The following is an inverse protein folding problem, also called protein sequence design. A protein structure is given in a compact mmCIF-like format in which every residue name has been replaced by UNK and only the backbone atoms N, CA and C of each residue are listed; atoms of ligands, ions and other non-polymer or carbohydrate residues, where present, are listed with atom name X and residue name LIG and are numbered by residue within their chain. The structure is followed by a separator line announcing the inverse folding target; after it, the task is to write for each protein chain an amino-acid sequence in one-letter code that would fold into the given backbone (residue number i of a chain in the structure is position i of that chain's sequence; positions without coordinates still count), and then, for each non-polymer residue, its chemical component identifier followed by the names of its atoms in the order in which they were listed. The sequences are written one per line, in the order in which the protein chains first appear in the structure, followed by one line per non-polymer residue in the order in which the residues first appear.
data_IF_138854275185
#
_entry.id   IF_138854275185
#
_cell.length_a   1.000
_cell.length_b   1.000
_cell.length_c   1.000
_cell.angle_alpha   90.00
_cell.angle_beta   90.00
_cell.angle_gamma   90.00
#
_symmetry.space_group_name_H-M   'P 1'
#
loop_
_entity.id
_entity.type
_entity.pdbx_description
1 polymer ?
#
# COMPACT_ATOMS: atom_id res chain seq x y z
N UNK A 1 22.61 -20.93 35.16
CA UNK A 1 21.26 -20.52 34.61
C UNK A 1 21.51 -19.45 33.77
N UNK A 2 22.37 -18.26 34.12
CA UNK A 2 22.51 -17.39 33.32
C UNK A 2 22.86 -17.30 31.74
N UNK A 3 23.50 -18.03 31.30
CA UNK A 3 23.96 -18.33 29.84
C UNK A 3 22.45 -18.68 29.34
N UNK A 4 22.06 -19.70 29.48
CA UNK A 4 20.80 -20.61 29.13
C UNK A 4 19.83 -19.45 28.65
N UNK A 5 19.48 -18.30 29.53
CA UNK A 5 18.63 -17.21 29.60
C UNK A 5 19.04 -16.40 28.32
N UNK A 6 20.71 -15.93 28.14
CA UNK A 6 21.11 -14.98 27.00
C UNK A 6 20.64 -15.92 25.62
N UNK A 7 20.70 -17.06 25.66
CA UNK A 7 20.88 -18.15 24.43
C UNK A 7 19.64 -17.67 24.23
N UNK A 8 18.79 -18.51 25.04
CA UNK A 8 17.09 -18.29 24.47
C UNK A 8 17.01 -17.11 24.16
N UNK A 9 17.13 -15.84 24.74
CA UNK A 9 16.97 -14.14 24.46
C UNK A 9 17.63 -13.60 23.51
N UNK A 10 18.90 -14.47 22.61
CA UNK A 10 18.98 -14.40 21.18
C UNK A 10 18.24 -15.07 20.18
N UNK A 11 18.01 -16.53 20.47
CA UNK A 11 17.45 -17.29 19.34
C UNK A 11 15.83 -16.53 19.29
N UNK A 12 15.40 -16.48 20.25
CA UNK A 12 14.09 -15.26 20.33
C UNK A 12 14.17 -14.42 19.21
N UNK A 13 15.26 -13.24 19.39
CA UNK A 13 15.60 -12.14 18.60
C UNK A 13 15.77 -12.85 17.21
N UNK A 14 16.56 -13.67 17.03
CA UNK A 14 16.57 -13.80 15.91
C UNK A 14 15.72 -14.36 15.02
N UNK A 15 14.95 -15.34 15.75
CA UNK A 15 13.63 -15.77 15.63
C UNK A 15 12.62 -14.46 14.47
N UNK A 16 12.43 -13.51 15.78
CA UNK A 16 11.53 -12.52 15.47
C UNK A 16 12.10 -12.11 14.23
N UNK A 17 13.03 -11.26 14.26
CA UNK A 17 13.32 -10.88 12.68
C UNK A 17 13.24 -11.79 11.64
N UNK A 18 13.55 -12.59 11.48
CA UNK A 18 12.97 -13.77 9.87
C UNK A 18 11.73 -14.20 10.10
N UNK A 19 10.62 -13.78 10.75
CA UNK A 19 9.53 -13.79 10.19
C UNK A 19 8.76 -12.56 10.00
N UNK A 20 9.37 -11.21 9.14
CA UNK A 20 8.90 -10.22 8.98
C UNK A 20 8.52 -10.48 7.41
N UNK A 21 7.20 -10.30 7.61
CA UNK A 21 6.64 -10.03 5.85
C UNK A 21 6.98 -8.67 5.57
N UNK A 22 7.48 -8.29 4.36
CA UNK A 22 7.68 -7.36 3.83
C UNK A 22 5.87 -6.92 3.37
N UNK A 23 5.36 -5.59 3.72
CA UNK A 23 4.08 -5.78 2.77
C UNK A 23 5.14 -4.23 1.36
N UNK A 24 4.98 -5.37 0.76
CA UNK A 24 5.48 -4.65 -0.53
C UNK A 24 3.98 -4.57 -1.69
N UNK A 25 5.03 -3.15 -2.02
CA UNK A 25 3.95 -2.70 -3.45
C UNK A 25 5.12 -2.02 -4.60
N UNK A 26 4.59 -1.99 -5.66
CA UNK A 26 5.77 -1.73 -7.07
C UNK A 26 4.61 -0.60 -7.82
N UNK A 27 5.01 0.64 -7.52
CA UNK A 27 5.08 1.92 -8.07
C UNK A 27 5.76 2.14 -8.99
N UNK A 28 4.75 2.49 -10.62
CA UNK A 28 5.85 3.34 -11.69
C UNK A 28 4.88 5.19 -11.98
N UNK A 29 5.74 5.80 -12.17
CA UNK A 29 5.99 7.40 -12.24
C UNK A 29 6.13 7.32 -13.94
N UNK A 30 5.18 7.65 -14.66
CA UNK A 30 5.41 8.12 -15.77
C UNK A 30 5.39 9.48 -16.34
N UNK A 31 6.16 9.89 -16.85
CA UNK A 31 6.27 11.21 -17.16
C UNK A 31 5.38 11.49 -18.58
N UNK A 32 4.65 12.81 -19.08
CA UNK A 32 3.76 12.71 -20.10
C UNK A 32 4.62 12.38 -21.68
N UNK A 33 5.79 13.06 -21.26
CA UNK A 33 7.24 12.82 -22.52
C UNK A 33 7.71 11.33 -22.65
N UNK A 34 7.49 10.53 -21.98
CA UNK A 34 7.58 9.30 -22.01
C UNK A 34 6.40 8.17 -22.34
N UNK A 35 5.08 9.16 -22.76
CA UNK A 35 4.18 8.16 -22.72
C UNK A 35 3.81 8.31 -24.26
N UNK A 36 3.12 7.24 -24.89
CA UNK A 36 2.86 7.51 -26.18
C UNK A 36 1.48 8.15 -26.27
N UNK A 37 0.75 8.24 -24.95
CA UNK A 37 -0.10 9.30 -25.23
C UNK A 37 -0.09 10.73 -24.98
N UNK A 38 1.35 10.98 -24.42
CA UNK A 38 1.64 12.18 -24.12
C UNK A 38 1.02 12.56 -22.64
N UNK A 39 0.53 12.08 -22.02
CA UNK A 39 -0.19 12.26 -20.46
C UNK A 39 0.69 11.10 -19.43
N UNK A 40 0.66 12.32 -18.68
CA UNK A 40 1.57 11.50 -17.24
C UNK A 40 0.86 10.51 -16.71
N UNK A 41 1.46 9.56 -16.00
CA UNK A 41 0.61 8.19 -15.63
C UNK A 41 1.17 7.38 -14.48
N UNK A 42 0.34 7.37 -13.42
CA UNK A 42 0.77 6.57 -12.01
C UNK A 42 0.43 5.20 -12.18
N UNK A 43 1.58 4.09 -12.09
CA UNK A 43 0.77 3.12 -12.26
C UNK A 43 1.38 2.20 -10.81
N UNK A 44 0.42 1.21 -10.20
CA UNK A 44 0.57 0.88 -8.78
C UNK A 44 0.41 -0.87 -8.97
N UNK A 45 1.01 -1.69 -8.98
CA UNK A 45 0.73 -3.12 -8.30
C UNK A 45 0.85 -3.23 -6.85
N UNK A 46 -0.52 -3.51 -6.05
CA UNK A 46 -0.79 -3.88 -4.75
C UNK A 46 -0.90 -5.29 -4.45
N UNK A 47 0.15 -5.57 -3.72
CA UNK A 47 0.45 -6.85 -3.21
C UNK A 47 -0.39 -6.67 -1.72
N UNK A 48 -1.37 -7.61 -1.57
CA UNK A 48 -2.23 -7.54 -0.44
C UNK A 48 -2.60 -8.66 -0.15
N UNK A 49 -3.24 -9.32 1.05
CA UNK A 49 -4.02 -10.01 1.41
C UNK A 49 -5.69 -9.59 1.32
N UNK A 50 -5.77 -9.32 1.29
CA UNK A 50 -6.85 -8.53 1.01
C UNK A 50 -7.70 -8.63 -0.34
N UNK A 51 -8.37 -9.76 -0.73
CA UNK A 51 -8.72 -10.22 -2.06
C UNK A 51 -10.03 -9.03 -2.80
N UNK A 52 -10.63 -8.79 -1.90
CA UNK A 52 -12.10 -7.68 -2.50
C UNK A 52 -11.52 -6.36 -2.02
N UNK A 53 -11.32 -5.67 -3.25
CA UNK A 53 -11.31 -4.23 -2.79
C UNK A 53 -12.55 -3.90 -4.44
N UNK A 54 -12.42 -2.48 -3.65
CA UNK A 54 -13.52 -1.78 -3.91
C UNK A 54 -12.80 -0.22 -4.91
N UNK A 55 -13.52 0.41 -6.18
CA UNK A 55 -13.49 1.29 -6.34
C UNK A 55 -14.26 2.23 -5.51
N UNK A 56 -14.29 3.54 -4.95
CA UNK A 56 -15.49 4.33 -4.29
C UNK A 56 -14.82 5.66 -4.59
N UNK A 57 -16.08 6.52 -4.90
CA UNK A 57 -15.87 8.18 -5.06
C UNK A 57 -15.99 9.03 -3.53
N UNK A 58 -15.15 9.85 -3.75
CA UNK A 58 -15.15 10.85 -2.14
C UNK A 58 -14.97 11.89 -2.52
N UNK A 59 -15.89 12.97 -1.56
CA UNK A 59 -16.11 14.15 -1.68
C UNK A 59 -15.97 14.87 -0.61
N UNK A 60 -15.47 13.91 0.63
CA UNK A 60 -14.98 14.42 2.20
C UNK A 60 -14.13 15.58 2.30
N UNK A 61 -13.17 16.12 0.73
CA UNK A 61 -12.28 16.92 0.91
C UNK A 61 -12.12 18.35 0.14
N UNK A 62 -10.78 18.93 -0.41
CA UNK A 62 -10.89 19.65 -1.23
C UNK A 62 -11.17 19.65 -2.52
N UNK A 63 -10.47 18.25 -3.44
CA UNK A 63 -11.07 18.05 -4.64
C UNK A 63 -11.59 16.15 -4.23
N UNK A 64 -12.98 16.59 -4.69
CA UNK A 64 -13.28 14.73 -5.69
C UNK A 64 -12.51 14.19 -5.79
N UNK A 65 -12.17 12.82 -5.33
CA UNK A 65 -11.64 11.36 -5.64
C UNK A 65 -11.70 10.37 -6.13
N UNK A 66 -11.37 9.20 -7.18
CA UNK A 66 -11.70 8.06 -7.01
C UNK A 66 -10.24 7.42 -6.20
N UNK A 67 -11.13 6.16 -5.37
CA UNK A 67 -9.96 5.43 -4.44
C UNK A 67 -9.95 3.92 -4.62
N UNK A 68 -9.25 3.08 -4.66
CA UNK A 68 -8.79 1.77 -4.25
C UNK A 68 -8.86 1.77 -2.64
N UNK A 69 -10.26 1.27 -2.14
CA UNK A 69 -10.17 0.70 -0.44
C UNK A 69 -9.92 -0.82 -0.73
N UNK A 70 -10.36 -1.28 0.37
CA UNK A 70 -10.69 -2.96 0.68
C UNK A 70 -12.10 -3.26 0.78
N UNK A 71 -13.26 -3.56 0.21
CA UNK A 71 -14.31 -3.42 0.23
C UNK A 71 -15.11 -3.69 1.68
N UNK A 72 -14.15 -4.29 2.68
CA UNK A 72 -14.67 -3.76 4.17
C UNK A 72 -14.20 -3.02 4.67
N UNK A 73 -13.34 -2.08 4.32
CA UNK A 73 -13.69 -0.70 4.99
C UNK A 73 -14.45 -0.17 4.27
N UNK A 74 -15.69 -0.16 5.23
CA UNK A 74 -17.23 0.94 5.42
C UNK A 74 -16.43 1.88 5.46
N UNK A 75 -16.11 2.58 5.94
CA UNK A 75 -15.48 4.35 6.53
C UNK A 75 -14.70 4.51 5.07
N UNK A 76 -13.95 3.76 4.44
CA UNK A 76 -13.07 4.67 3.71
C UNK A 76 -11.29 4.77 4.05
N UNK A 77 -11.19 4.92 5.25
CA UNK A 77 -9.98 5.21 5.71
C UNK A 77 -9.03 5.03 5.12
N UNK A 78 -8.86 4.11 4.49
CA UNK A 78 -7.30 3.28 3.96
C UNK A 78 -7.40 3.51 2.37
N UNK A 79 -7.14 4.59 1.88
CA UNK A 79 -7.17 4.25 0.37
C UNK A 79 -6.01 4.01 -0.36
N UNK A 80 -5.99 2.84 -1.24
CA UNK A 80 -4.25 2.54 -1.40
C UNK A 80 -4.00 3.31 -2.63
N UNK A 81 -4.85 3.18 -3.77
CA UNK A 81 -4.22 4.24 -5.15
C UNK A 81 -5.59 4.64 -5.19
N UNK A 82 -5.38 5.82 -6.22
CA UNK A 82 -6.55 6.37 -6.89
C UNK A 82 -6.11 7.56 -7.40
N UNK A 83 -7.52 8.85 -8.28
CA UNK A 83 -6.51 9.67 -9.12
C UNK A 83 -8.29 10.68 -8.87
N UNK A 84 -7.43 11.84 -8.69
CA UNK A 84 -8.75 12.97 -7.92
C UNK A 84 -9.26 13.77 -9.31
N UNK A 85 -9.80 15.11 -9.17
CA UNK A 85 -10.79 15.66 -10.15
C UNK A 85 -9.93 16.54 -10.72
N UNK A 86 -8.27 16.90 -10.34
CA UNK A 86 -7.40 17.57 -10.86
C UNK A 86 -5.91 17.53 -11.16
N UNK A 87 -6.17 15.87 -11.38
CA UNK A 87 -5.37 14.98 -11.95
C UNK A 87 -3.92 14.53 -11.52
N UNK A 88 -3.79 14.43 -10.00
CA UNK A 88 -3.02 13.52 -9.13
C UNK A 88 -3.78 12.12 -8.70
#
# INVERSE_FOLDING_TARGET
MRTKHILLATTLFVLSVLFNTAEACTTAVIAAKNSASGKSMIWKLRDTDNLKNAMRYFNDGTYTYLGLVNSNDTLGEHVWGGSNSVGF
#
